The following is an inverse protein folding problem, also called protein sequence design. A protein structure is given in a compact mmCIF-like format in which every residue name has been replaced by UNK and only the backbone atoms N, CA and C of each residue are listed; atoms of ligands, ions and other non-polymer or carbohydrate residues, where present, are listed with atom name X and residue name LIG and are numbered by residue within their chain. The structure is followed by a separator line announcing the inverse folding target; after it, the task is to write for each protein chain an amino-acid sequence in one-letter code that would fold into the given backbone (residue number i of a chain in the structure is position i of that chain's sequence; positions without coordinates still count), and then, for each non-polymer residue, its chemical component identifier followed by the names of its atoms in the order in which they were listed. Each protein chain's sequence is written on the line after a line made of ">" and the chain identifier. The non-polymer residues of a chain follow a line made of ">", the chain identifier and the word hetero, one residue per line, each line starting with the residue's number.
data_IF_714349434167
#
_entry.id   IF_714349434167
#
_cell.length_a   1.000
_cell.length_b   1.000
_cell.length_c   1.000
_cell.angle_alpha   90.00
_cell.angle_beta   90.00
_cell.angle_gamma   90.00
#
_symmetry.space_group_name_H-M   'P 1'
#
loop_
_entity.id
_entity.type
_entity.pdbx_description
1 polymer ?
#
# COMPACT_ATOMS: atom_id res chain seq x y z
N UNK A 1 8.11 1.16 -47.94
CA UNK A 1 9.40 0.45 -47.34
C UNK A 1 9.08 0.11 -45.68
N UNK A 2 8.47 -0.93 -45.08
CA UNK A 2 8.01 -1.36 -43.74
C UNK A 2 9.20 -1.69 -43.14
N UNK A 3 9.51 -0.57 -42.22
CA UNK A 3 10.67 -0.50 -40.96
C UNK A 3 10.52 -1.59 -40.37
N UNK A 4 10.45 -3.19 -40.61
CA UNK A 4 10.29 -4.05 -39.43
C UNK A 4 11.50 -3.94 -38.02
N UNK A 5 10.95 -3.12 -37.09
CA UNK A 5 11.75 -3.44 -36.02
C UNK A 5 12.36 -4.44 -35.62
N UNK A 6 13.08 -4.95 -36.12
CA UNK A 6 13.88 -5.86 -34.81
C UNK A 6 13.94 -5.36 -33.74
N UNK A 7 13.69 -5.85 -32.61
CA UNK A 7 13.90 -5.61 -31.38
C UNK A 7 15.53 -6.42 -30.77
N UNK A 8 16.34 -5.29 -31.40
CA UNK A 8 17.35 -5.38 -30.85
C UNK A 8 17.46 -5.02 -29.24
N UNK A 9 18.43 -5.83 -28.57
CA UNK A 9 18.24 -5.62 -27.11
C UNK A 9 19.33 -4.11 -27.20
N UNK A 10 18.08 -3.23 -26.86
CA UNK A 10 18.87 -1.77 -26.86
C UNK A 10 19.39 -1.69 -25.28
N UNK A 11 20.62 -1.87 -25.50
CA UNK A 11 21.26 -1.61 -24.18
C UNK A 11 21.42 -0.23 -23.41
N UNK A 12 20.19 0.17 -22.63
CA UNK A 12 20.30 1.17 -22.34
C UNK A 12 21.11 1.46 -21.11
N UNK A 13 22.00 2.35 -20.99
CA UNK A 13 22.64 2.49 -19.88
C UNK A 13 21.83 1.89 -18.18
N UNK A 14 23.15 1.17 -17.71
CA UNK A 14 22.64 0.76 -16.19
C UNK A 14 21.54 1.83 -15.65
N UNK A 15 22.03 3.17 -15.25
CA UNK A 15 21.15 3.84 -14.68
C UNK A 15 19.66 3.84 -15.28
N UNK A 16 19.32 3.60 -16.20
CA UNK A 16 17.94 4.27 -16.97
C UNK A 16 17.20 2.50 -16.68
N UNK A 17 17.72 1.89 -16.54
CA UNK A 17 16.77 0.09 -15.69
C UNK A 17 16.80 0.26 -14.45
N UNK A 18 17.33 1.63 -13.55
CA UNK A 18 17.03 1.25 -12.27
C UNK A 18 15.77 1.92 -11.93
N UNK A 19 15.13 1.57 -11.08
CA UNK A 19 13.17 1.83 -10.47
C UNK A 19 12.96 2.23 -9.16
N UNK A 20 11.80 2.54 -9.04
CA UNK A 20 11.86 2.85 -7.46
C UNK A 20 11.35 1.63 -6.79
N UNK A 21 11.69 1.08 -5.57
CA UNK A 21 11.57 -0.04 -5.48
C UNK A 21 10.89 0.41 -3.61
N UNK A 22 9.32 0.59 -3.65
CA UNK A 22 8.67 1.08 -2.37
C UNK A 22 8.37 -0.50 -1.59
N UNK A 23 8.22 -0.66 -1.87
CA UNK A 23 7.06 -1.78 -1.36
C UNK A 23 7.66 -3.43 -1.54
N UNK A 24 8.43 -4.13 -2.39
CA UNK A 24 8.95 -4.94 -2.45
C UNK A 24 10.03 -5.05 -4.49
N UNK A 25 10.40 -5.92 -4.00
CA UNK A 25 11.14 -6.22 -6.04
C UNK A 25 11.09 -7.81 -5.91
N UNK A 26 10.79 -8.24 -7.32
CA UNK A 26 10.91 -9.83 -7.34
C UNK A 26 11.14 -10.36 -8.91
N UNK A 27 11.79 -11.21 -8.79
CA UNK A 27 12.05 -12.36 -10.03
C UNK A 27 11.32 -13.48 -10.29
N UNK A 28 10.85 -13.83 -11.44
CA UNK A 28 10.20 -15.67 -11.25
C UNK A 28 10.37 -16.27 -12.33
N UNK A 29 11.27 -17.15 -12.00
CA UNK A 29 11.47 -18.60 -13.27
C UNK A 29 9.76 -19.09 -13.21
N UNK A 30 9.18 -18.57 -14.57
CA UNK A 30 7.75 -19.24 -14.89
C UNK A 30 8.05 -20.77 -15.10
N UNK A 31 9.51 -21.18 -15.59
CA UNK A 31 9.73 -22.60 -16.31
C UNK A 31 9.61 -23.58 -14.97
N UNK A 32 10.43 -23.28 -13.71
CA UNK A 32 10.62 -23.39 -12.50
C UNK A 32 9.07 -23.36 -11.62
N UNK A 33 8.19 -22.43 -12.15
CA UNK A 33 7.46 -22.17 -10.90
C UNK A 33 7.96 -21.48 -9.72
N UNK A 34 8.75 -20.97 -9.46
CA UNK A 34 10.04 -20.14 -8.66
C UNK A 34 9.84 -19.04 -8.44
N UNK A 35 9.36 -18.31 -7.48
CA UNK A 35 9.91 -16.89 -7.52
C UNK A 35 10.53 -16.37 -6.32
N UNK A 36 11.48 -15.31 -6.64
CA UNK A 36 12.21 -14.60 -5.58
C UNK A 36 11.72 -13.18 -5.27
N UNK A 37 11.49 -12.64 -4.02
CA UNK A 37 11.32 -11.28 -3.79
C UNK A 37 12.03 -10.83 -2.82
N UNK A 38 12.07 -9.82 -2.81
CA UNK A 38 13.17 -8.55 -1.79
C UNK A 38 12.15 -7.69 -1.32
N UNK A 39 11.87 -7.50 0.08
CA UNK A 39 11.11 -6.45 0.75
C UNK A 39 12.26 -5.31 1.42
N UNK A 40 12.12 -4.41 1.31
CA UNK A 40 13.07 -3.50 1.38
C UNK A 40 12.36 -3.16 3.24
N UNK A 41 13.16 -2.25 3.72
CA UNK A 41 12.55 -1.65 5.25
C UNK A 41 12.09 -0.19 5.01
N UNK A 42 12.75 0.65 3.13
CA UNK A 42 12.59 1.82 2.81
C UNK A 42 12.67 1.73 1.88
N UNK A 43 12.61 2.93 0.83
CA UNK A 43 12.40 3.47 -0.55
C UNK A 43 13.83 3.45 -0.99
N UNK A 44 13.97 2.58 -2.31
CA UNK A 44 15.42 2.32 -2.66
C UNK A 44 15.75 2.17 -4.31
N UNK A 45 16.21 2.69 -4.66
CA UNK A 45 16.64 2.05 -6.12
C UNK A 45 16.99 0.79 -6.23
N UNK A 46 16.51 -0.07 -7.46
CA UNK A 46 16.46 -1.42 -7.85
C UNK A 46 16.39 -1.88 -8.89
N UNK A 47 17.20 -3.09 -9.48
CA UNK A 47 17.07 -3.42 -11.05
C UNK A 47 17.07 -4.98 -11.29
N UNK A 48 16.86 -5.17 -12.08
CA UNK A 48 16.91 -7.02 -12.47
C UNK A 48 17.71 -6.42 -13.77
N UNK A 49 19.85 -7.06 -13.72
CA UNK A 49 20.26 -6.22 -14.71
C UNK A 49 20.77 -7.86 -15.51
N UNK A 50 20.45 -8.48 -14.68
CA UNK A 50 20.82 -9.88 -15.50
C UNK A 50 19.55 -11.09 -15.58
N UNK A 51 19.49 -11.91 -16.17
CA UNK A 51 18.40 -13.10 -15.89
C UNK A 51 18.40 -13.50 -14.66
N UNK A 52 17.45 -13.72 -13.73
CA UNK A 52 17.50 -14.25 -12.07
C UNK A 52 17.78 -13.37 -11.50
N UNK A 53 18.55 -12.55 -11.48
CA UNK A 53 19.31 -11.67 -10.77
C UNK A 53 18.57 -10.20 -10.01
N UNK A 54 18.87 -9.97 -8.82
CA UNK A 54 17.87 -8.63 -8.41
C UNK A 54 19.19 -7.48 -7.56
N UNK A 55 18.76 -6.53 -7.87
CA UNK A 55 19.90 -5.60 -6.93
C UNK A 55 19.24 -4.41 -6.39
N UNK A 56 19.58 -4.17 -5.46
CA UNK A 56 19.14 -2.70 -4.40
C UNK A 56 20.44 -2.02 -4.32
N UNK A 57 20.52 -0.38 -4.34
CA UNK A 57 21.34 0.63 -4.22
C UNK A 57 20.95 0.66 -2.68
N UNK A 58 21.92 0.73 -1.40
CA UNK A 58 21.40 0.74 -0.30
C UNK A 58 22.09 2.11 0.03
N UNK A 59 22.66 2.57 -0.33
CA UNK A 59 23.35 3.93 -0.35
C UNK A 59 24.67 4.47 -0.87
N UNK A 60 24.67 5.48 -0.64
CA UNK A 60 25.05 6.66 -2.24
C UNK A 60 26.03 7.82 -1.52
N UNK A 61 27.40 8.15 -1.85
CA UNK A 61 27.70 9.35 -1.82
C UNK A 61 28.39 9.85 -2.89
N UNK A 62 28.53 10.50 -3.30
CA UNK A 62 29.47 11.99 -4.62
C UNK A 62 29.98 12.63 -3.65
N UNK A 63 30.84 13.38 -4.25
CA UNK A 63 31.62 14.04 -4.03
C UNK A 63 31.69 15.74 -5.12
N UNK A 64 30.56 15.46 -5.70
CA UNK A 64 30.40 16.81 -7.11
C UNK A 64 28.62 16.70 -6.76
N UNK A 65 28.07 17.77 -7.15
CA UNK A 65 26.90 18.09 -7.68
C UNK A 65 26.55 18.03 -8.80
N UNK A 66 25.06 17.74 -8.58
CA UNK A 66 24.79 17.04 -9.92
C UNK A 66 24.13 18.03 -11.31
N UNK A 67 24.27 19.59 -10.82
CA UNK A 67 24.05 21.07 -11.18
C UNK A 67 22.64 20.77 -12.20
N UNK A 68 21.40 20.20 -11.23
CA UNK A 68 19.78 20.16 -11.09
C UNK A 68 19.55 21.25 -10.24
N UNK A 69 19.96 22.03 -9.43
CA UNK A 69 19.86 23.07 -8.90
C UNK A 69 19.75 23.12 -7.20
N UNK A 70 20.71 21.97 -6.73
CA UNK A 70 21.20 21.53 -5.53
C UNK A 70 22.58 22.00 -5.73
N UNK A 71 23.21 22.97 -4.55
CA UNK A 71 24.54 23.35 -5.13
C UNK A 71 25.36 22.72 -4.31
N UNK A 72 25.16 21.62 -3.26
CA UNK A 72 25.69 20.79 -2.30
C UNK A 72 25.79 19.18 -3.07
N UNK A 73 26.64 18.69 -2.81
CA UNK A 73 27.01 17.43 -3.21
C UNK A 73 26.51 16.26 -2.26
N UNK A 74 25.79 15.04 -2.51
CA UNK A 74 25.83 14.13 -1.73
C UNK A 74 26.82 13.39 -0.87
N UNK A 75 27.33 14.37 -0.16
CA UNK A 75 28.08 13.97 0.85
C UNK A 75 27.61 13.93 2.54
N UNK A 76 26.92 13.38 2.78
CA UNK A 76 26.33 13.38 4.09
C UNK A 76 27.50 13.04 5.31
N UNK A 77 27.99 13.49 5.81
CA UNK A 77 29.03 13.21 7.28
C UNK A 77 28.13 13.56 8.54
N UNK A 78 28.45 12.80 9.45
CA UNK A 78 28.85 12.74 11.08
C UNK A 78 29.15 14.49 12.03
N UNK A 79 29.03 14.01 13.40
CA UNK A 79 29.42 14.84 13.63
C UNK A 79 31.49 15.08 14.02
N UNK A 80 31.86 14.19 13.60
CA UNK A 80 33.38 13.73 13.57
C UNK A 80 34.09 14.05 12.44
N UNK A 81 32.76 14.47 11.19
CA UNK A 81 33.49 14.21 9.86
C UNK A 81 33.88 13.03 8.93
N UNK A 82 33.31 12.14 10.01
CA UNK A 82 32.97 10.57 9.23
C UNK A 82 31.70 10.50 8.44
N UNK A 83 31.73 9.83 7.05
CA UNK A 83 30.82 9.58 6.48
C UNK A 83 29.47 8.53 7.15
N UNK A 84 28.53 8.84 6.92
CA UNK A 84 27.44 8.54 7.41
C UNK A 84 27.32 7.28 7.64
N UNK A 85 26.89 6.36 8.73
CA UNK A 85 26.92 5.13 8.61
C UNK A 85 24.99 4.61 8.56
N UNK A 86 24.81 4.04 7.90
CA UNK A 86 23.03 4.04 7.41
C UNK A 86 22.71 1.90 7.75
N UNK A 87 22.10 2.15 8.60
CA UNK A 87 21.67 0.32 8.83
C UNK A 87 19.97 0.13 8.37
N UNK A 88 19.88 -0.90 7.39
CA UNK A 88 18.87 -1.77 7.14
C UNK A 88 18.28 -3.05 6.94
N UNK A 89 17.19 -3.17 6.99
CA UNK A 89 16.98 -4.46 6.94
C UNK A 89 16.21 -4.65 5.62
N UNK A 90 16.76 -6.37 4.94
CA UNK A 90 15.54 -6.75 3.98
C UNK A 90 15.02 -8.15 4.05
N UNK A 91 14.15 -7.95 3.97
CA UNK A 91 13.05 -9.36 4.09
C UNK A 91 13.43 -10.32 2.57
N UNK A 92 13.80 -11.40 2.45
CA UNK A 92 14.05 -12.14 1.43
C UNK A 92 12.94 -12.94 1.44
N UNK A 93 12.20 -13.39 0.95
CA UNK A 93 11.05 -14.77 -0.11
C UNK A 93 11.27 -15.29 -0.83
N UNK A 94 11.68 -16.85 -0.98
CA UNK A 94 12.08 -17.28 -1.51
C UNK A 94 11.04 -19.00 -1.83
N UNK A 95 10.42 -19.08 -2.82
CA UNK A 95 9.40 -20.12 -2.95
C UNK A 95 8.67 -20.42 -4.60
N UNK A 96 7.38 -21.17 -4.35
CA UNK A 96 6.68 -21.30 -5.04
C UNK A 96 5.79 -20.28 -5.84
N UNK A 97 5.96 -19.86 -7.56
CA UNK A 97 5.21 -18.78 -7.59
C UNK A 97 3.33 -18.75 -7.11
N UNK A 98 2.26 -20.17 -7.19
CA UNK A 98 1.39 -19.50 -6.68
C UNK A 98 1.01 -19.31 -5.77
N UNK A 99 1.82 -19.37 -4.65
CA UNK A 99 1.21 -18.58 -2.97
C UNK A 99 2.04 -17.80 -2.98
N UNK A 100 3.09 -16.95 -3.55
CA UNK A 100 3.92 -15.70 -3.88
C UNK A 100 3.55 -14.82 -3.20
N UNK A 101 2.96 -14.25 -4.12
CA UNK A 101 2.16 -12.57 -4.08
C UNK A 101 1.01 -12.38 -3.13
N UNK A 102 0.04 -13.15 -2.54
CA UNK A 102 -0.18 -12.70 -1.00
C UNK A 102 0.85 -13.50 0.12
N UNK A 103 1.51 -13.89 0.23
CA UNK A 103 2.55 -13.91 0.88
C UNK A 103 3.69 -12.56 1.03
N UNK A 104 4.26 -12.34 0.24
CA UNK A 104 4.62 -11.35 -0.18
C UNK A 104 4.02 -9.77 -0.06
N UNK A 105 2.89 -9.80 -0.38
CA UNK A 105 2.32 -8.58 -0.18
C UNK A 105 1.91 -8.41 1.21
N UNK A 106 1.43 -9.58 1.64
CA UNK A 106 0.97 -9.42 3.68
C UNK A 106 2.54 -9.51 4.14
N UNK A 107 3.22 -9.73 3.98
CA UNK A 107 4.62 -9.30 4.81
C UNK A 107 5.34 -7.87 4.57
N UNK A 108 4.92 -7.47 3.38
CA UNK A 108 5.41 -6.07 2.96
C UNK A 108 4.44 -5.47 4.07
N UNK A 109 3.05 -5.52 4.22
CA UNK A 109 2.23 -4.43 4.94
C UNK A 109 2.45 -4.50 6.52
N UNK A 110 2.72 -5.99 6.56
CA UNK A 110 3.33 -6.09 8.47
C UNK A 110 4.32 -5.69 8.24
N UNK A 111 5.70 -5.14 7.40
CA UNK A 111 6.71 -4.26 7.53
C UNK A 111 6.36 -2.71 7.61
N UNK A 112 5.47 -2.28 7.30
CA UNK A 112 4.76 -0.58 7.32
C UNK A 112 4.56 -0.92 8.44
N UNK A 113 3.47 -1.39 8.62
CA UNK A 113 2.73 -1.42 9.72
C UNK A 113 2.93 -2.61 10.94
N UNK A 114 4.15 -2.55 11.38
CA UNK A 114 4.76 -3.11 12.64
C UNK A 114 4.49 -2.93 14.03
N UNK A 115 3.95 -3.85 14.72
CA UNK A 115 3.13 -3.37 15.90
C UNK A 115 4.05 -2.34 16.96
N UNK A 116 3.71 -1.44 17.50
CA UNK A 116 3.83 -0.66 18.31
C UNK A 116 4.59 -1.40 19.80
N UNK A 117 5.81 -1.20 19.88
CA UNK A 117 6.43 -1.68 21.62
C UNK A 117 5.90 -0.65 22.36
N UNK A 118 5.97 -1.08 23.70
CA UNK A 118 5.48 -0.28 24.81
C UNK A 118 6.05 -0.82 26.03
N UNK A 119 6.78 -0.23 26.54
CA UNK A 119 7.71 -0.82 27.67
C UNK A 119 6.92 0.15 28.80
N UNK A 120 7.13 -0.72 30.15
CA UNK A 120 6.53 -0.49 31.41
C UNK A 120 7.11 -1.03 32.74
N UNK A 121 7.01 -0.44 33.67
CA UNK A 121 7.58 -0.67 35.06
C UNK A 121 6.70 -2.03 35.40
N UNK A 122 7.06 -3.33 35.95
CA UNK A 122 6.52 -4.43 35.93
C UNK A 122 5.61 -4.29 37.30
N UNK A 123 5.17 -3.34 38.13
CA UNK A 123 4.08 -3.00 38.88
C UNK A 123 3.14 -2.37 38.26
N UNK A 124 3.40 -1.60 37.28
CA UNK A 124 2.16 -0.95 36.67
C UNK A 124 1.38 -1.99 35.37
N UNK A 125 2.67 -3.43 34.93
CA UNK A 125 1.96 -3.67 33.95
C UNK A 125 0.66 -4.79 34.37
N UNK A 126 0.57 -4.99 35.84
CA UNK A 126 -0.42 -5.81 36.62
C UNK A 126 -1.71 -5.08 36.31
N UNK A 127 -1.43 -3.56 35.83
CA UNK A 127 -3.11 -2.95 35.39
C UNK A 127 -3.53 -2.67 34.47
N UNK A 128 -2.65 -3.45 33.35
CA UNK A 128 -2.37 -2.90 31.70
C UNK A 128 -3.66 -4.59 31.36
N UNK A 129 -4.75 -4.10 30.67
CA UNK A 129 -5.36 -5.33 30.32
C UNK A 129 -4.42 -5.60 28.31
N UNK A 130 -4.30 -6.95 28.75
CA UNK A 130 -3.13 -7.20 28.02
C UNK A 130 -3.53 -7.74 26.42
N UNK A 131 -4.70 -7.85 26.63
CA UNK A 131 -5.55 -7.99 25.41
C UNK A 131 -6.66 -7.06 25.03
N UNK A 132 -6.71 -6.12 24.46
CA UNK A 132 -7.53 -5.45 23.95
C UNK A 132 -7.93 -5.15 22.11
N UNK A 133 -8.81 -5.69 21.25
CA UNK A 133 -9.37 -4.96 20.25
C UNK A 133 -10.22 -4.00 19.76
N UNK A 134 -9.94 -2.95 19.09
CA UNK A 134 -10.97 -1.81 18.55
C UNK A 134 -11.86 -2.28 17.97
N UNK A 135 -11.50 -3.28 17.09
CA UNK A 135 -12.67 -4.30 16.07
C UNK A 135 -13.62 -5.21 17.25
N UNK A 136 -14.70 -5.40 16.48
CA UNK A 136 -16.02 -5.77 17.01
C UNK A 136 -15.78 -7.56 16.24
N UNK A 137 -14.88 -7.99 15.53
CA UNK A 137 -14.43 -9.12 15.19
C UNK A 137 -13.49 -8.66 14.22
N UNK A 138 -12.95 -9.88 13.70
CA UNK A 138 -12.10 -9.88 12.25
C UNK A 138 -12.39 -9.54 11.19
N UNK A 139 -11.52 -8.60 10.53
CA UNK A 139 -11.76 -8.16 8.93
C UNK A 139 -11.36 -9.62 8.19
N UNK A 140 -12.05 -9.53 7.18
CA UNK A 140 -11.53 -10.60 6.03
C UNK A 140 -10.04 -9.95 5.50
N UNK A 141 -9.50 -11.42 5.80
CA UNK A 141 -7.84 -11.41 5.30
C UNK A 141 -7.18 -10.53 4.04
N UNK A 142 -8.56 -10.48 3.12
CA UNK A 142 -8.15 -9.45 1.90
C UNK A 142 -8.30 -8.44 1.88
N UNK A 143 -9.24 -7.71 3.13
CA UNK A 143 -8.85 -6.79 3.49
C UNK A 143 -8.45 -5.84 4.32
N UNK A 144 -8.05 -4.42 4.54
CA UNK A 144 -6.96 -3.92 5.50
C UNK A 144 -7.53 -2.61 6.10
N UNK A 145 -7.57 -2.51 7.09
CA UNK A 145 -7.84 -0.96 7.78
C UNK A 145 -7.39 -0.12 7.76
N UNK A 146 -7.37 0.70 6.11
CA UNK A 146 -5.93 1.48 6.30
C UNK A 146 -5.53 2.47 6.65
N UNK A 147 -6.97 3.36 7.19
CA UNK A 147 -7.16 4.85 7.97
C UNK A 147 -8.73 4.65 8.91
N UNK A 148 -8.51 4.86 10.25
CA UNK A 148 -9.16 5.46 11.44
C UNK A 148 -8.68 6.67 11.85
N UNK A 149 -9.34 8.07 11.32
CA UNK A 149 -9.25 8.93 11.93
C UNK A 149 -9.98 9.92 12.66
N UNK A 150 -10.23 10.25 13.34
CA UNK A 150 -10.76 11.19 14.31
C UNK A 150 -11.33 12.60 13.32
N UNK A 151 -12.48 13.06 12.91
CA UNK A 151 -12.63 13.98 11.98
C UNK A 151 -12.78 15.17 12.44
N UNK A 152 -13.28 14.67 14.41
CA UNK A 152 -13.91 15.90 14.95
C UNK A 152 -14.59 14.56 16.30
N UNK A 153 -15.09 15.36 17.23
CA UNK A 153 -15.36 14.18 18.53
C UNK A 153 -16.56 13.35 18.29
N UNK A 154 -17.14 13.82 17.39
CA UNK A 154 -18.39 12.52 17.10
C UNK A 154 -18.28 12.07 15.60
N UNK A 155 -17.48 11.93 15.35
CA UNK A 155 -17.03 11.69 13.56
C UNK A 155 -15.59 11.10 12.81
N UNK A 156 -15.71 10.15 12.48
CA UNK A 156 -14.50 9.53 12.10
C UNK A 156 -14.64 9.37 10.55
N UNK A 157 -13.31 9.37 9.89
CA UNK A 157 -12.68 9.05 8.59
C UNK A 157 -12.12 7.59 8.68
N UNK A 158 -13.29 6.91 8.52
CA UNK A 158 -12.67 5.58 7.79
C UNK A 158 -12.22 4.57 6.26
N UNK A 159 -11.12 4.35 5.82
CA UNK A 159 -10.47 4.04 4.31
C UNK A 159 -10.41 2.45 4.98
N UNK A 160 -10.79 1.51 3.91
CA UNK A 160 -10.71 0.22 4.07
C UNK A 160 -10.44 -0.49 2.40
N UNK A 161 -9.22 -0.62 2.57
CA UNK A 161 -8.44 -1.34 1.21
C UNK A 161 -8.97 -2.52 1.05
N UNK A 162 -9.06 -3.50 -0.10
CA UNK A 162 -8.97 -4.53 -0.96
C UNK A 162 -7.36 -4.50 -1.38
N UNK A 163 -6.66 -5.71 -0.51
CA UNK A 163 -5.33 -6.20 -0.67
C UNK A 163 -5.27 -6.42 -2.17
N UNK A 164 -6.08 -7.49 -2.60
CA UNK A 164 -5.92 -7.81 -4.09
C UNK A 164 -5.51 -8.97 -4.28
N UNK A 165 -4.58 -9.90 -3.00
CA UNK A 165 -4.22 -10.91 -2.95
C UNK A 165 -5.24 -12.67 -3.37
N UNK A 166 -6.50 -11.92 -3.74
CA UNK A 166 -7.80 -12.59 -4.01
C UNK A 166 -8.44 -11.89 -5.13
N UNK A 167 -8.96 -12.66 -6.33
CA UNK A 167 -9.54 -12.08 -7.37
C UNK A 167 -11.35 -11.72 -6.96
N UNK A 168 -11.57 -12.27 -6.06
CA UNK A 168 -12.84 -12.38 -5.47
C UNK A 168 -12.91 -10.91 -4.85
N UNK A 169 -14.19 -10.70 -4.60
CA UNK A 169 -14.87 -9.43 -3.55
C UNK A 169 -15.17 -9.95 -2.55
N UNK A 170 -14.67 -8.73 -1.17
CA UNK A 170 -14.98 -9.06 -0.37
C UNK A 170 -15.75 -8.50 0.48
N UNK A 171 -16.57 -8.68 1.14
CA UNK A 171 -18.08 -8.37 1.93
C UNK A 171 -17.51 -7.82 3.25
N UNK A 172 -17.51 -6.04 3.78
CA UNK A 172 -17.79 -5.93 5.27
C UNK A 172 -18.90 -5.40 5.52
N UNK A 173 -19.75 -5.98 6.58
CA UNK A 173 -20.48 -5.19 7.68
C UNK A 173 -19.25 -4.11 8.17
N UNK A 174 -19.83 -2.75 7.82
CA UNK A 174 -19.34 -1.61 8.71
C UNK A 174 -19.75 -1.23 9.88
N UNK A 175 -21.06 -0.68 10.23
CA UNK A 175 -21.92 -0.52 11.17
C UNK A 175 -21.60 -1.11 12.45
N UNK A 176 -21.08 -2.07 12.41
CA UNK A 176 -21.00 -2.73 14.06
C UNK A 176 -19.09 -2.92 13.70
N UNK A 177 -18.10 -2.40 13.02
CA UNK A 177 -17.14 -2.72 12.89
C UNK A 177 -16.38 -2.49 14.05
N UNK A 178 -16.61 -1.26 14.51
CA UNK A 178 -15.87 -1.30 15.92
C UNK A 178 -16.72 -1.85 17.06
N UNK A 179 -16.00 -2.02 17.99
CA UNK A 179 -15.88 -2.60 19.51
C UNK A 179 -16.65 -1.72 20.41
N UNK A 180 -16.44 -0.61 20.40
CA UNK A 180 -16.99 0.41 21.12
C UNK A 180 -17.82 1.49 21.28
N UNK A 181 -17.74 1.35 19.83
CA UNK A 181 -18.76 2.62 18.82
C UNK A 181 -19.61 1.64 17.80
N UNK A 182 -20.47 2.30 17.60
CA UNK A 182 -21.47 1.93 16.40
C UNK A 182 -21.11 3.13 15.10
N UNK A 183 -21.05 2.53 13.89
CA UNK A 183 -21.07 3.73 12.72
C UNK A 183 -22.16 3.94 12.20
N UNK A 184 -22.81 4.85 12.40
CA UNK A 184 -23.92 5.83 12.12
C UNK A 184 -23.38 6.30 11.14
N UNK A 185 -24.51 6.68 9.70
CA UNK A 185 -24.70 7.78 9.14
C UNK A 185 -23.17 7.91 7.82
N UNK A 186 -23.08 6.22 7.77
CA UNK A 186 -21.49 6.48 6.79
C UNK A 186 -22.13 6.89 5.23
N UNK A 187 -21.01 7.99 5.35
CA UNK A 187 -21.30 8.54 4.06
C UNK A 187 -20.03 8.55 3.08
N UNK A 188 -19.85 7.70 1.98
CA UNK A 188 -18.82 7.74 1.08
C UNK A 188 -18.64 8.93 0.83
N UNK A 189 -17.08 8.81 0.21
CA UNK A 189 -16.45 10.33 -0.15
C UNK A 189 -15.46 9.77 -1.28
N UNK A 190 -14.87 10.70 -1.91
CA UNK A 190 -13.60 10.85 -2.60
C UNK A 190 -12.55 10.43 -1.66
N UNK A 191 -11.22 9.61 -2.03
CA UNK A 191 -10.30 9.20 -1.51
C UNK A 191 -9.57 10.14 -0.73
N UNK A 192 -10.09 11.80 -0.43
CA UNK A 192 -9.37 12.94 0.34
C UNK A 192 -10.03 12.82 1.52
N UNK A 193 -11.04 12.35 1.07
CA UNK A 193 -11.91 12.50 2.69
C UNK A 193 -12.70 13.96 2.62
N UNK A 194 -12.57 14.91 1.60
CA UNK A 194 -13.11 16.41 1.40
C UNK A 194 -14.37 16.27 0.49
N UNK A 195 -14.79 15.04 0.21
CA UNK A 195 -16.27 15.53 -1.11
C UNK A 195 -17.16 13.99 -0.97
N UNK A 196 -18.17 14.04 -0.52
CA UNK A 196 -19.15 13.58 -0.67
C UNK A 196 -19.30 12.77 -2.29
N UNK A 197 -19.42 11.14 -2.05
CA UNK A 197 -19.41 10.89 -3.74
C UNK A 197 -21.10 11.24 -4.17
N UNK A 198 -21.98 11.32 -3.65
CA UNK A 198 -23.18 11.83 -3.62
C UNK A 198 -23.26 13.38 -4.29
N UNK A 199 -22.40 14.13 -4.30
CA UNK A 199 -22.19 15.83 -4.78
C UNK A 199 -20.88 15.69 -5.99
N UNK A 200 -20.79 14.23 -6.70
CA UNK A 200 -19.99 14.15 -7.54
C UNK A 200 -20.64 13.57 -8.64
N UNK A 201 -20.90 14.66 -9.23
CA UNK A 201 -21.56 15.03 -10.30
C UNK A 201 -21.40 14.44 -11.54
N UNK A 202 -19.95 14.55 -11.98
CA UNK A 202 -19.84 14.46 -12.98
C UNK A 202 -18.32 13.99 -13.51
N UNK A 203 -18.11 12.91 -14.23
CA UNK A 203 -16.75 12.70 -14.77
C UNK A 203 -16.59 12.99 -16.32
N UNK A 204 -15.21 13.72 -16.60
CA UNK A 204 -14.60 14.31 -17.69
C UNK A 204 -14.50 12.86 -18.89
N UNK A 205 -15.45 13.09 -20.12
CA UNK A 205 -15.82 12.35 -20.67
C UNK A 205 -14.27 12.14 -21.73
N UNK A 206 -13.55 11.34 -21.42
CA UNK A 206 -12.52 11.58 -22.90
C UNK A 206 -12.54 10.83 -24.33
N UNK A 207 -12.46 10.90 -25.41
CA UNK A 207 -12.70 10.17 -26.56
C UNK A 207 -11.24 9.77 -26.29
N UNK A 208 -10.62 8.06 -26.24
CA UNK A 208 -9.28 8.06 -26.16
C UNK A 208 -9.88 6.73 -27.96
N UNK A 209 -8.06 6.78 -28.10
CA UNK A 209 -8.12 6.21 -29.72
C UNK A 209 -7.88 4.52 -29.90
N UNK A 210 -7.94 3.87 -28.42
CA UNK A 210 -8.26 2.65 -27.56
C UNK A 210 -9.11 2.66 -26.71
N UNK A 211 -10.57 2.38 -27.21
CA UNK A 211 -11.72 2.20 -26.12
C UNK A 211 -11.45 1.18 -25.33
N UNK A 212 -10.44 1.06 -24.61
CA UNK A 212 -10.51 -0.21 -23.64
C UNK A 212 -12.46 -0.07 -22.78
N UNK A 213 -13.17 -1.28 -22.90
CA UNK A 213 -14.12 -1.09 -22.13
C UNK A 213 -13.74 -0.65 -20.85
N UNK A 214 -13.89 0.62 -20.34
CA UNK A 214 -14.48 0.98 -18.82
C UNK A 214 -14.74 0.46 -18.11
N UNK A 215 -14.46 -0.11 -17.07
CA UNK A 215 -14.86 -0.72 -16.03
C UNK A 215 -16.47 0.06 -15.82
N UNK A 216 -17.49 -0.67 -16.19
CA UNK A 216 -18.59 -0.30 -15.61
C UNK A 216 -19.34 1.20 -15.00
N UNK A 217 -19.88 2.06 -15.33
CA UNK A 217 -20.20 3.12 -14.59
C UNK A 217 -20.95 2.61 -12.96
N UNK A 218 -19.99 2.81 -12.20
CA UNK A 218 -20.83 2.07 -10.79
C UNK A 218 -22.02 2.94 -10.72
N UNK A 219 -22.93 1.74 -10.14
CA UNK A 219 -24.40 2.14 -9.21
C UNK A 219 -23.57 2.58 -8.45
N UNK A 220 -24.11 3.78 -7.68
CA UNK A 220 -24.08 4.48 -6.94
C UNK A 220 -25.07 3.27 -5.84
N UNK A 221 -24.76 2.58 -4.83
CA UNK A 221 -25.39 1.61 -4.22
C UNK A 221 -26.85 2.61 -3.47
N UNK A 222 -28.02 1.93 -3.74
CA UNK A 222 -29.34 2.80 -3.72
C UNK A 222 -29.01 2.38 -1.74
N UNK A 223 -29.60 3.96 -1.14
CA UNK A 223 -29.85 3.50 0.01
C UNK A 223 -31.03 2.90 0.40
N UNK A 224 -30.30 1.77 1.13
CA UNK A 224 -32.00 0.82 1.42
C UNK A 224 -31.26 -0.47 1.94
N UNK A 225 -31.28 -0.20 3.41
CA UNK A 225 -31.79 -0.60 4.67
C UNK A 225 -31.32 -0.13 6.07
N UNK A 226 -32.22 0.13 7.17
CA UNK A 226 -31.71 1.05 7.71
C UNK A 226 -30.77 0.40 9.38
N UNK A 227 -30.44 -0.97 9.03
CA UNK A 227 -29.84 -1.66 10.37
C UNK A 227 -28.25 -2.07 9.61
N UNK A 228 -27.56 -2.21 8.89
CA UNK A 228 -26.53 -2.31 8.98
C UNK A 228 -25.74 -1.70 7.85
N UNK A 229 -24.95 -0.99 7.62
CA UNK A 229 -24.23 -1.05 6.05
C UNK A 229 -23.05 -1.66 5.92
N UNK A 230 -23.61 -2.46 4.60
CA UNK A 230 -22.48 -3.80 4.30
C UNK A 230 -22.14 -2.85 2.75
N UNK A 231 -20.64 -2.80 2.98
CA UNK A 231 -19.85 -2.53 1.72
C UNK A 231 -19.07 -3.94 1.25
N UNK A 232 -19.36 -3.87 -0.33
CA UNK A 232 -18.45 -4.95 -1.22
C UNK A 232 -16.79 -3.49 -1.72
N UNK A 233 -16.21 -4.72 -1.25
CA UNK A 233 -14.59 -4.30 -1.76
C UNK A 233 -14.18 -5.17 -3.29
N UNK A 234 -13.53 -4.44 -4.40
CA UNK A 234 -13.22 -5.08 -5.44
C UNK A 234 -11.81 -5.13 -5.07
N UNK A 235 -11.03 -6.26 -5.99
CA UNK A 235 -9.60 -6.07 -5.85
C UNK A 235 -9.07 -5.18 -6.26
N UNK A 236 -8.02 -4.41 -4.94
CA UNK A 236 -7.51 -3.12 -5.50
C UNK A 236 -7.96 -2.05 -4.94
N UNK A 237 -9.37 -2.21 -4.44
CA UNK A 237 -10.31 -0.90 -4.22
C UNK A 237 -10.21 -0.44 -3.08
N UNK A 238 -10.21 0.74 -2.94
CA UNK A 238 -9.65 1.51 -1.69
C UNK A 238 -11.72 2.22 -1.65
N UNK A 239 -11.78 2.52 -0.71
CA UNK A 239 -13.64 2.92 -0.35
C UNK A 239 -13.27 3.78 1.30
N UNK A 240 -13.91 5.04 1.23
CA UNK A 240 -13.67 6.05 2.32
C UNK A 240 -14.59 6.44 2.42
N UNK A 241 -15.23 6.52 3.37
CA UNK A 241 -16.43 7.14 4.63
C UNK A 241 -15.87 7.91 5.31
N UNK A 242 -16.90 9.19 5.41
CA UNK A 242 -17.02 9.53 7.06
C UNK A 242 -18.25 9.04 7.39
N UNK A 243 -18.15 8.58 9.18
CA UNK A 243 -19.27 7.93 9.99
C UNK A 243 -19.65 8.97 11.06
N UNK A 244 -20.81 9.25 11.77
CA UNK A 244 -20.59 9.15 12.62
C UNK A 244 -20.90 8.45 14.00
N UNK A 245 -19.92 8.70 15.11
CA UNK A 245 -19.83 8.00 16.29
C UNK A 245 -21.08 7.61 17.39
N UNK A 246 -21.16 6.53 17.62
CA UNK A 246 -22.66 6.61 18.75
C UNK A 246 -22.01 5.37 19.55
N UNK A 247 -21.95 5.97 20.67
CA UNK A 247 -21.61 4.80 21.95
C UNK A 247 -22.61 4.01 22.08
#
# INVERSE_FOLDING_TARGET
>A
MKRTRRMTRVALPVPSNYYPVVSWISVEDKACGLQLSVIPDRPQGGSSMSDGALELMLHRRHGTADNLGNAESLNEVDENNQGIIVTGKHKVIFGRSEVHVPLVRLASLRSVYMPVLMFAASSQLAKVQAKRSILRGSIPEALHLLTLEPVNNDRVLLRLEHLGIVQDSAWLPISPLLQDFDLEHLQPTTLGGNLYLRNVTSRLRWKVAKQQSGPPARAVGRPGEPYYYTAKFLPGEIQTFVADLKR
#
